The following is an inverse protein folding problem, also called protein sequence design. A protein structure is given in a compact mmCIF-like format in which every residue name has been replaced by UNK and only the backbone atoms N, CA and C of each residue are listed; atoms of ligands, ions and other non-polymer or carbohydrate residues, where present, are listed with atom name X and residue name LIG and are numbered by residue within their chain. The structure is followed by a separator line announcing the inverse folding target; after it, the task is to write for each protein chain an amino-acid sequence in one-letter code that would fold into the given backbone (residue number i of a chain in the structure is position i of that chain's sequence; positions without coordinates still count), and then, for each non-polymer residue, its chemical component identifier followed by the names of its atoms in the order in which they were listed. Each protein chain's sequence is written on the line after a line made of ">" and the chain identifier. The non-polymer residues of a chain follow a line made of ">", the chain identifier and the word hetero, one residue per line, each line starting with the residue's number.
data_IF_174308304490
#
_entry.id   IF_174308304490
#
_cell.length_a   1.000
_cell.length_b   1.000
_cell.length_c   1.000
_cell.angle_alpha   90.00
_cell.angle_beta   90.00
_cell.angle_gamma   90.00
#
_symmetry.space_group_name_H-M   'P 1'
#
loop_
_entity.id
_entity.type
_entity.pdbx_description
1 polymer ?
#
# COMPACT_ATOMS: atom_id res chain seq x y z
N UNK A 1 7.41 21.30 -0.62
CA UNK A 1 5.93 22.01 -0.04
C UNK A 1 5.49 20.59 0.81
N UNK A 2 4.81 19.48 0.43
CA UNK A 2 4.31 18.81 1.00
C UNK A 2 5.27 17.56 1.95
N UNK A 3 6.43 17.39 0.89
CA UNK A 3 6.83 17.12 1.73
C UNK A 3 7.99 17.40 2.78
N UNK A 4 8.16 19.22 2.53
CA UNK A 4 8.91 19.75 3.63
C UNK A 4 8.52 20.30 4.74
N UNK A 5 6.31 20.29 4.85
CA UNK A 5 6.14 20.96 5.83
C UNK A 5 4.87 20.05 6.52
N UNK A 6 4.78 18.97 5.51
CA UNK A 6 4.07 17.72 6.21
C UNK A 6 2.55 18.06 5.40
N UNK A 7 1.72 16.71 5.70
CA UNK A 7 0.46 17.13 5.41
C UNK A 7 -0.51 18.34 5.80
N UNK A 8 0.07 18.04 7.34
CA UNK A 8 -1.07 18.96 8.35
C UNK A 8 -1.17 20.41 7.97
N UNK A 9 0.20 20.99 7.52
CA UNK A 9 0.30 22.25 7.92
C UNK A 9 0.25 22.67 6.58
N UNK A 10 -0.55 22.33 5.55
CA UNK A 10 -0.62 22.46 4.02
C UNK A 10 -2.42 23.18 3.93
N UNK A 11 -2.10 24.58 4.13
CA UNK A 11 -3.39 25.46 3.75
C UNK A 11 -3.88 25.10 2.85
N UNK A 12 -4.68 25.05 1.94
CA UNK A 12 -5.34 24.96 0.61
C UNK A 12 -4.85 26.49 -0.06
N UNK A 13 -4.57 27.67 0.63
CA UNK A 13 -4.35 28.49 0.10
C UNK A 13 -3.02 28.83 -0.07
N UNK A 14 -2.07 28.01 0.80
CA UNK A 14 -0.38 27.69 0.94
C UNK A 14 -0.27 27.01 -0.36
N UNK A 15 -1.15 25.79 -0.79
CA UNK A 15 -1.00 24.80 -1.91
C UNK A 15 -1.41 25.74 -3.83
N UNK A 16 -2.59 26.65 -3.65
CA UNK A 16 -3.04 27.15 -4.76
C UNK A 16 -2.22 28.53 -5.09
N UNK A 17 -1.74 28.94 -3.81
CA UNK A 17 -0.65 29.90 -4.59
C UNK A 17 1.15 29.77 -4.63
N UNK A 18 1.23 28.48 -4.73
CA UNK A 18 2.09 27.61 -4.84
C UNK A 18 2.27 27.64 -6.32
N UNK A 19 0.95 27.09 -6.83
CA UNK A 19 0.13 26.84 -8.03
C UNK A 19 -0.69 27.84 -9.12
N UNK A 20 0.11 29.21 -8.15
CA UNK A 20 -0.07 30.94 -9.00
C UNK A 20 -1.76 30.80 -9.28
N UNK A 21 -2.46 30.28 -8.40
CA UNK A 21 -3.91 30.28 -8.73
C UNK A 21 -4.35 30.65 -7.25
N UNK A 22 -6.08 31.75 -7.42
CA UNK A 22 -7.02 31.79 -6.27
C UNK A 22 -7.43 30.26 -5.48
N UNK A 23 -8.01 30.45 -4.01
CA UNK A 23 -7.89 29.16 -3.37
C UNK A 23 -9.46 29.04 -4.28
N UNK A 24 -10.12 29.26 -4.41
CA UNK A 24 -11.79 29.09 -5.26
C UNK A 24 -11.12 28.66 -6.32
N UNK A 25 -10.68 28.01 -6.84
CA UNK A 25 -10.48 26.96 -7.99
C UNK A 25 -9.86 25.96 -7.41
N UNK A 26 -9.50 25.40 -6.56
CA UNK A 26 -9.14 24.36 -5.53
C UNK A 26 -11.18 23.92 -5.44
N UNK A 27 -11.55 24.16 -4.93
CA UNK A 27 -13.03 24.26 -4.41
C UNK A 27 -14.16 23.75 -5.88
N UNK A 28 -13.51 24.04 -6.82
CA UNK A 28 -13.95 23.82 -8.41
C UNK A 28 -13.96 22.19 -8.66
N UNK A 29 -12.76 21.69 -8.08
CA UNK A 29 -12.53 19.82 -8.27
C UNK A 29 -12.33 19.59 -6.59
N UNK A 30 -12.31 19.80 -5.73
CA UNK A 30 -12.56 19.82 -4.28
C UNK A 30 -13.12 19.88 -3.33
N UNK A 31 -13.91 19.35 -2.66
CA UNK A 31 -14.32 19.97 -1.57
C UNK A 31 -14.49 20.62 -0.84
N UNK A 32 -12.93 19.91 -0.57
CA UNK A 32 -12.35 19.91 0.95
C UNK A 32 -10.25 19.14 0.51
N UNK A 33 -9.32 19.35 1.63
CA UNK A 33 -8.03 18.47 1.45
C UNK A 33 -8.08 16.97 1.30
N UNK A 34 -9.35 16.60 1.88
CA UNK A 34 -9.45 15.04 2.30
C UNK A 34 -9.81 14.56 0.78
N UNK A 35 -10.60 14.92 0.50
CA UNK A 35 -11.30 14.65 -0.85
C UNK A 35 -9.74 15.05 -2.16
N UNK A 36 -8.86 15.63 -2.08
CA UNK A 36 -8.16 15.91 -2.70
C UNK A 36 -6.75 14.43 -2.58
N UNK A 37 -6.70 14.24 -1.56
CA UNK A 37 -6.05 13.11 -0.69
C UNK A 37 -6.44 11.39 -1.48
N UNK A 38 -7.72 11.70 -1.11
CA UNK A 38 -8.04 10.25 -2.13
C UNK A 38 -8.04 10.14 -3.15
N UNK A 39 -8.14 11.24 -4.13
CA UNK A 39 -8.15 11.25 -5.09
C UNK A 39 -6.49 10.97 -5.83
N UNK A 40 -5.68 11.36 -4.76
CA UNK A 40 -4.29 10.99 -5.09
C UNK A 40 -3.75 9.52 -4.45
N UNK A 41 -4.22 9.34 -3.50
CA UNK A 41 -4.40 7.86 -3.04
C UNK A 41 -4.89 6.61 -3.90
N UNK A 42 -5.52 7.02 -4.69
CA UNK A 42 -6.30 6.35 -5.65
C UNK A 42 -5.91 6.40 -6.96
N UNK A 43 -4.96 7.36 -7.62
CA UNK A 43 -4.09 6.98 -8.47
C UNK A 43 -2.44 6.36 -8.03
N UNK A 44 -2.13 6.62 -6.83
CA UNK A 44 -1.03 5.75 -6.37
C UNK A 44 -1.51 4.14 -6.49
N UNK A 45 -2.68 4.21 -5.67
CA UNK A 45 -2.90 2.21 -5.69
C UNK A 45 -3.31 1.63 -6.82
N UNK A 46 -3.99 2.77 -8.13
CA UNK A 46 -3.68 2.12 -9.35
C UNK A 46 -2.75 1.88 -9.80
N UNK A 47 -1.51 2.85 -9.82
CA UNK A 47 -0.16 2.42 -10.10
C UNK A 47 0.54 1.04 -9.52
N UNK A 48 0.48 1.34 -8.15
CA UNK A 48 0.89 -0.16 -7.27
C UNK A 48 0.27 -1.30 -7.81
N UNK A 49 -1.33 -1.54 -8.25
CA UNK A 49 -1.62 -2.35 -8.98
C UNK A 49 -1.42 -2.47 -10.42
N UNK A 50 -0.93 -1.61 -11.10
CA UNK A 50 -0.04 -2.38 -12.23
C UNK A 50 1.37 -2.48 -12.23
N UNK A 51 1.72 -2.09 -11.22
CA UNK A 51 3.25 -2.55 -10.84
C UNK A 51 2.94 -4.58 -10.40
N UNK A 52 1.89 -5.17 -10.30
CA UNK A 52 1.84 -6.39 -9.32
C UNK A 52 0.65 -7.04 -10.49
N UNK A 53 0.47 -6.63 -11.72
CA UNK A 53 -0.47 -7.12 -13.23
C UNK A 53 -0.23 -8.32 -13.54
N UNK A 54 1.60 -9.13 -13.27
CA UNK A 54 1.60 -10.08 -13.93
C UNK A 54 1.62 -11.00 -12.58
N UNK A 55 1.68 -11.04 -11.22
CA UNK A 55 1.61 -12.07 -10.43
C UNK A 55 0.31 -11.54 -9.87
N UNK A 56 -0.75 -11.24 -10.56
CA UNK A 56 -2.46 -10.68 -9.93
C UNK A 56 -2.94 -11.39 -11.38
N UNK A 57 -2.35 -12.01 -12.23
CA UNK A 57 -2.90 -12.70 -13.66
C UNK A 57 -3.31 -14.04 -13.53
N UNK A 58 -4.37 -14.52 -12.59
CA UNK A 58 -4.36 -16.10 -12.22
C UNK A 58 -4.35 -16.72 -13.27
N UNK A 59 -4.96 -16.70 -15.05
CA UNK A 59 -4.48 -17.18 -16.30
C UNK A 59 -3.28 -17.25 -16.63
N UNK A 60 -2.29 -16.75 -16.34
CA UNK A 60 -1.03 -17.41 -16.58
C UNK A 60 -0.35 -18.19 -15.52
N UNK A 61 0.48 -19.23 -16.47
CA UNK A 61 1.29 -19.79 -15.36
C UNK A 61 2.31 -19.20 -14.66
N UNK A 62 2.72 -19.23 -12.90
CA UNK A 62 3.52 -18.92 -12.16
C UNK A 62 4.66 -19.64 -11.77
N UNK A 63 5.84 -19.96 -11.79
CA UNK A 63 6.71 -20.65 -10.90
C UNK A 63 6.57 -19.79 -9.63
N UNK A 64 7.02 -20.74 -8.65
CA UNK A 64 6.92 -20.19 -6.86
C UNK A 64 5.45 -19.57 -6.61
N UNK A 65 5.86 -19.01 -5.82
CA UNK A 65 4.47 -18.57 -4.97
C UNK A 65 4.12 -17.18 -5.57
N UNK A 66 2.79 -16.54 -5.51
CA UNK A 66 2.05 -15.53 -5.93
C UNK A 66 2.33 -14.40 -4.80
N UNK A 67 1.42 -14.76 -3.71
CA UNK A 67 1.50 -14.21 -2.40
C UNK A 67 3.09 -13.43 -2.12
N UNK A 68 4.05 -14.32 -1.90
CA UNK A 68 5.46 -13.80 -1.79
C UNK A 68 5.55 -12.85 -2.90
N UNK A 69 5.35 -12.62 -3.95
CA UNK A 69 6.22 -12.47 -5.05
C UNK A 69 5.24 -10.87 -5.09
N UNK A 70 3.98 -10.77 -4.74
CA UNK A 70 3.36 -9.70 -4.03
C UNK A 70 3.86 -8.82 -3.49
N UNK A 71 3.66 -9.98 -2.25
CA UNK A 71 4.68 -8.83 -0.79
C UNK A 71 5.87 -7.81 -1.41
N UNK A 72 6.97 -8.96 -2.00
CA UNK A 72 8.11 -8.24 -2.78
C UNK A 72 7.88 -6.94 -3.42
N UNK A 73 7.23 -7.06 -4.64
CA UNK A 73 6.71 -5.89 -5.59
C UNK A 73 5.89 -4.74 -4.90
N UNK A 74 5.51 -5.23 -3.99
CA UNK A 74 4.83 -3.97 -2.93
C UNK A 74 5.67 -3.28 -1.87
N UNK A 75 6.63 -4.33 -1.28
CA UNK A 75 8.08 -3.24 -0.95
C UNK A 75 8.65 -2.90 -1.92
N UNK A 76 9.12 -2.97 -2.94
CA UNK A 76 9.97 -2.70 -4.19
C UNK A 76 9.20 -1.14 -4.79
N UNK A 77 7.68 -1.55 -4.75
CA UNK A 77 7.22 -0.41 -5.32
C UNK A 77 7.33 0.99 -4.19
N UNK A 78 7.12 0.68 -3.12
CA UNK A 78 7.32 1.81 -2.06
C UNK A 78 8.59 2.34 -1.75
N UNK A 79 9.71 1.32 -1.72
CA UNK A 79 10.71 1.95 -2.03
C UNK A 79 11.60 2.85 -2.90
N UNK A 80 10.52 2.26 -4.38
CA UNK A 80 11.07 3.48 -5.70
C UNK A 80 10.60 4.42 -5.23
N UNK A 81 9.25 4.41 -4.98
CA UNK A 81 8.47 6.00 -4.47
C UNK A 81 8.09 6.44 -3.23
N UNK A 82 8.98 6.58 -2.57
CA UNK A 82 9.33 7.08 -0.95
C UNK A 82 8.36 7.99 -0.38
N UNK A 83 8.16 9.05 -1.54
CA UNK A 83 6.90 10.00 -1.04
C UNK A 83 5.49 9.44 -1.58
N UNK A 84 5.13 9.00 -2.18
CA UNK A 84 4.25 8.46 -2.17
C UNK A 84 3.55 6.87 -1.27
N UNK A 85 5.22 6.19 -0.48
CA UNK A 85 4.52 6.15 0.69
C UNK A 85 4.25 6.77 1.95
N UNK A 86 4.97 7.70 1.80
CA UNK A 86 4.76 9.10 3.10
C UNK A 86 3.10 10.02 2.50
N UNK A 87 2.50 9.62 1.23
CA UNK A 87 1.45 10.24 1.05
C UNK A 87 0.55 9.65 2.09
N UNK A 88 0.59 8.50 1.47
CA UNK A 88 -0.46 7.42 1.66
C UNK A 88 -0.30 6.89 3.58
N UNK A 89 0.89 6.32 3.97
CA UNK A 89 0.84 6.27 5.33
C UNK A 89 1.46 6.99 6.37
N UNK A 90 1.75 8.12 6.18
CA UNK A 90 1.55 9.43 6.83
C UNK A 90 0.89 10.35 7.40
N UNK A 91 -0.31 9.92 6.55
CA UNK A 91 -1.54 11.26 6.55
C UNK A 91 -2.89 10.18 6.79
N UNK A 92 -2.75 10.57 8.41
CA UNK A 92 -4.05 9.54 8.64
C UNK A 92 -5.28 10.00 7.94
N UNK A 93 -6.24 9.45 7.25
CA UNK A 93 -7.70 9.16 6.97
C UNK A 93 -8.22 9.63 8.47
N UNK A 94 -8.80 11.41 8.68
CA UNK A 94 -9.65 11.65 9.36
C UNK A 94 -11.06 11.83 9.18
N UNK A 95 -11.80 10.90 9.59
CA UNK A 95 -13.44 11.23 9.18
C UNK A 95 -13.90 12.69 10.20
N UNK A 96 -14.39 13.83 9.58
CA UNK A 96 -14.80 14.54 10.24
C UNK A 96 -16.52 15.17 10.08
N UNK A 97 -17.43 14.10 9.19
CA UNK A 97 -18.49 13.93 9.29
C UNK A 97 -18.80 12.25 9.49
N UNK A 98 -19.84 12.42 9.85
CA UNK A 98 -20.82 10.98 10.15
C UNK A 98 -20.70 10.37 8.84
N UNK A 99 -20.86 11.39 7.59
CA UNK A 99 -21.55 10.42 6.56
C UNK A 99 -19.92 10.19 5.71
N UNK A 100 -18.87 10.64 6.09
CA UNK A 100 -17.86 10.44 5.46
C UNK A 100 -17.70 9.02 5.65
N UNK A 101 -16.88 8.17 4.39
CA UNK A 101 -16.40 6.87 4.02
C UNK A 101 -14.68 7.33 3.97
N UNK A 102 -14.48 6.21 4.40
CA UNK A 102 -12.86 5.99 4.74
C UNK A 102 -12.67 5.49 3.63
N UNK A 103 -11.05 5.57 2.86
CA UNK A 103 -10.48 5.67 1.64
C UNK A 103 -10.49 4.30 1.72
N UNK A 104 -10.13 3.11 2.77
CA UNK A 104 -10.40 1.95 2.66
C UNK A 104 -11.78 1.34 1.90
N UNK A 105 -12.93 1.95 1.65
CA UNK A 105 -14.14 1.67 1.17
C UNK A 105 -13.70 1.79 -0.32
N UNK A 106 -13.34 2.68 -0.66
CA UNK A 106 -12.54 2.87 -2.46
C UNK A 106 -12.75 1.74 -3.12
N UNK A 107 -12.83 2.42 -4.26
CA UNK A 107 -13.46 0.83 -5.28
C UNK A 107 -11.80 0.12 -5.56
N UNK A 108 -11.27 0.86 -5.81
CA UNK A 108 -9.51 0.63 -5.79
C UNK A 108 -8.91 0.12 -5.03
N UNK A 109 -9.17 0.17 -3.89
CA UNK A 109 -8.99 -0.59 -2.35
C UNK A 109 -9.78 -2.14 -2.52
N UNK A 110 -10.59 -1.74 -2.45
CA UNK A 110 -11.67 -2.81 -2.59
C UNK A 110 -11.33 -3.91 -3.92
N UNK A 111 -11.15 -3.15 -4.59
CA UNK A 111 -10.43 -4.55 -5.82
C UNK A 111 -8.85 -5.06 -5.89
N UNK A 112 -7.92 -3.99 -5.24
CA UNK A 112 -6.91 -4.68 -4.61
C UNK A 112 -7.00 -5.71 -3.74
N UNK A 113 -7.78 -5.27 -2.59
CA UNK A 113 -8.14 -6.53 -1.63
C UNK A 113 -9.06 -7.78 -1.75
N UNK A 114 -9.73 -7.72 -2.92
CA UNK A 114 -9.90 -8.53 -3.54
C UNK A 114 -9.56 -9.47 -4.48
N UNK A 115 -8.24 -9.00 -5.28
CA UNK A 115 -7.65 -9.76 -6.16
C UNK A 115 -6.65 -10.12 -5.34
N UNK A 116 -6.18 -9.46 -4.12
CA UNK A 116 -5.15 -10.59 -3.59
C UNK A 116 -5.64 -11.88 -2.40
N UNK A 117 -7.16 -11.61 -1.90
CA UNK A 117 -7.85 -12.58 -1.68
C UNK A 117 -7.78 -13.81 -2.71
N UNK A 118 -8.04 -13.51 -3.78
CA UNK A 118 -7.89 -14.08 -4.87
C UNK A 118 -6.79 -14.83 -5.42
N UNK A 119 -5.63 -14.57 -5.28
CA UNK A 119 -4.56 -15.08 -5.30
C UNK A 119 -4.14 -15.85 -4.32
N UNK A 120 -4.51 -15.12 -2.75
CA UNK A 120 -4.37 -16.06 -1.42
C UNK A 120 -5.63 -17.85 -2.04
N UNK A 121 -6.28 -17.56 -2.58
CA UNK A 121 -7.20 -19.12 -2.34
C UNK A 121 -6.30 -19.63 -3.55
N UNK A 122 -6.24 -18.92 -5.03
CA UNK A 122 -5.36 -19.63 -5.93
C UNK A 122 -4.61 -20.53 -5.60
N UNK A 123 -3.33 -20.04 -4.79
CA UNK A 123 -2.55 -20.62 -4.43
C UNK A 123 -2.57 -21.72 -3.29
N UNK A 124 -3.49 -21.61 -2.07
CA UNK A 124 -4.51 -22.80 -1.42
C UNK A 124 -4.43 -23.82 -2.06
N UNK A 125 -4.53 -24.10 -3.61
CA UNK A 125 -5.07 -25.20 -4.65
C UNK A 125 -3.51 -25.97 -4.36
N UNK A 126 -2.24 -25.45 -4.38
CA UNK A 126 -1.02 -26.11 -4.53
C UNK A 126 -0.15 -26.16 -3.33
N UNK A 127 -0.58 -25.33 -2.36
CA UNK A 127 0.13 -25.14 -0.98
C UNK A 127 -0.55 -25.08 -0.02
N UNK A 128 0.00 -26.21 1.00
CA UNK A 128 -0.81 -26.14 2.43
C UNK A 128 -0.52 -25.46 2.91
N UNK A 129 -1.37 -23.86 3.38
CA UNK A 129 -1.49 -22.75 4.58
C UNK A 129 -1.37 -23.59 5.59
N UNK A 130 -1.36 -23.12 6.97
CA UNK A 130 -1.89 -23.14 8.32
C UNK A 130 -3.70 -23.69 8.25
N UNK A 131 -3.87 -24.19 9.18
CA UNK A 131 -5.29 -24.67 9.10
C UNK A 131 -5.85 -23.65 10.49
N UNK A 132 -5.36 -22.82 10.91
CA UNK A 132 -5.56 -21.89 11.76
C UNK A 132 -5.74 -20.63 11.81
N UNK A 133 -5.35 -20.71 9.93
CA UNK A 133 -5.56 -19.02 9.56
C UNK A 133 -6.44 -18.78 8.29
N UNK A 134 -7.09 -17.66 8.39
CA UNK A 134 -8.16 -17.14 7.38
C UNK A 134 -7.42 -16.68 5.85
N UNK A 135 -8.04 -16.89 4.98
CA UNK A 135 -7.37 -15.78 3.87
C UNK A 135 -7.42 -14.35 4.41
N UNK A 136 -7.87 -14.20 4.98
CA UNK A 136 -7.89 -12.36 5.97
C UNK A 136 -7.16 -12.79 6.72
N UNK A 137 -6.52 -13.60 7.26
CA UNK A 137 -5.36 -13.27 8.36
C UNK A 137 -4.42 -13.81 7.74
N UNK A 138 -3.53 -13.97 6.57
CA UNK A 138 -2.79 -14.22 5.50
C UNK A 138 -2.59 -13.10 5.02
N UNK A 139 -3.36 -12.46 4.30
CA UNK A 139 -3.51 -11.00 3.72
C UNK A 139 -3.59 -10.10 4.85
N UNK A 140 -3.50 -9.71 5.98
CA UNK A 140 -3.49 -9.09 7.20
C UNK A 140 -2.21 -9.17 7.48
N UNK A 141 -1.48 -10.31 7.65
CA UNK A 141 -0.24 -11.11 8.17
C UNK A 141 1.00 -10.24 7.11
N UNK A 142 0.15 -10.35 5.50
CA UNK A 142 1.23 -9.95 4.48
C UNK A 142 1.44 -8.37 4.57
N UNK A 143 -0.01 -7.85 4.73
CA UNK A 143 0.03 -5.93 4.57
C UNK A 143 0.79 -5.65 5.72
N UNK A 144 0.93 -6.48 6.82
CA UNK A 144 1.55 -5.66 8.29
C UNK A 144 3.27 -6.05 7.54
N UNK A 145 3.49 -7.01 7.06
CA UNK A 145 5.13 -7.65 6.82
C UNK A 145 5.81 -6.56 6.06
N UNK A 146 4.76 -6.39 4.99
CA UNK A 146 5.19 -5.45 3.77
C UNK A 146 5.25 -3.84 4.72
N UNK A 147 4.66 -3.60 5.18
CA UNK A 147 3.61 -2.40 5.71
C UNK A 147 5.89 -1.68 6.25
N UNK A 148 5.96 -2.79 7.97
CA UNK A 148 6.67 -2.94 8.80
C UNK A 148 8.14 -3.21 8.18
N UNK A 149 8.39 -3.86 6.99
CA UNK A 149 9.79 -3.37 6.31
C UNK A 149 9.65 -1.85 5.61
N UNK A 150 8.46 -1.54 4.96
CA UNK A 150 8.98 -0.86 3.86
C UNK A 150 8.65 0.76 5.04
N UNK A 151 7.99 0.93 5.93
CA UNK A 151 8.01 1.72 7.13
C UNK A 151 9.49 2.65 7.66
N UNK A 152 9.81 1.47 8.08
CA UNK A 152 11.22 1.31 8.32
C UNK A 152 12.39 1.64 7.72
N UNK A 153 12.27 0.96 6.39
CA UNK A 153 13.48 1.17 5.48
C UNK A 153 13.61 3.05 4.75
N UNK A 154 12.07 3.56 4.99
CA UNK A 154 11.69 4.93 4.33
C UNK A 154 11.99 6.10 5.59
N UNK A 155 11.56 5.59 6.89
CA UNK A 155 11.29 6.84 8.10
C UNK A 155 12.35 6.47 8.74
N UNK A 156 12.97 5.31 9.03
CA UNK A 156 14.40 5.27 10.16
C UNK A 156 15.65 5.35 9.16
N UNK A 157 15.97 5.90 8.43
CA UNK A 157 17.12 5.97 7.07
C UNK A 157 18.31 5.94 8.11
N UNK A 158 18.61 6.70 8.85
CA UNK A 158 19.87 6.99 9.93
C UNK A 158 19.90 5.30 10.71
N UNK A 159 19.26 4.47 11.00
CA UNK A 159 19.73 3.04 11.44
C UNK A 159 20.53 2.44 10.14
N UNK A 160 21.66 1.68 10.52
CA UNK A 160 22.31 0.83 9.61
C UNK A 160 21.85 -0.60 9.29
N UNK A 161 20.96 -0.45 8.49
CA UNK A 161 19.64 -1.85 8.24
C UNK A 161 20.57 -2.31 7.31
N UNK A 162 21.91 -1.91 6.39
CA UNK A 162 22.45 -2.66 5.55
C UNK A 162 22.00 -2.73 3.89
N UNK A 163 21.69 -4.33 3.63
CA UNK A 163 21.19 -4.22 2.76
C UNK A 163 19.83 -4.61 2.65
N UNK A 164 18.97 -3.25 2.24
CA UNK A 164 17.31 -3.48 1.77
C UNK A 164 17.04 -4.48 1.12
N UNK A 165 17.92 -4.77 0.22
CA UNK A 165 17.43 -6.27 -0.76
C UNK A 165 17.17 -6.90 -0.19
N UNK A 166 18.69 -7.81 0.56
CA UNK A 166 18.26 -8.92 1.23
C UNK A 166 17.14 -8.78 2.51
N UNK A 167 17.08 -7.34 3.49
CA UNK A 167 16.67 -7.47 4.65
C UNK A 167 14.70 -8.21 4.37
N UNK A 168 14.38 -7.58 2.80
CA UNK A 168 13.14 -7.34 2.00
C UNK A 168 12.75 -9.00 1.92
N UNK A 169 13.69 -9.67 1.36
CA UNK A 169 13.77 -10.78 0.78
C UNK A 169 13.71 -12.13 2.22
N UNK A 170 13.92 -11.57 3.16
CA UNK A 170 14.69 -12.43 4.55
C UNK A 170 13.14 -12.18 5.18
N UNK A 171 12.81 -10.76 5.29
CA UNK A 171 11.23 -10.81 6.30
C UNK A 171 10.59 -11.04 5.23
N UNK A 172 10.00 -11.47 4.24
CA UNK A 172 9.11 -11.78 3.33
C UNK A 172 9.24 -13.44 3.13
N UNK A 173 10.48 -13.89 3.23
CA UNK A 173 10.59 -15.63 3.25
C UNK A 173 10.04 -15.64 4.83
N UNK A 174 10.41 -15.50 6.07
CA UNK A 174 9.88 -15.89 7.19
C UNK A 174 8.56 -15.41 7.46
N UNK A 175 8.24 -14.69 6.97
CA UNK A 175 6.60 -14.14 6.94
C UNK A 175 6.07 -15.74 6.28
N UNK A 176 6.42 -16.01 4.51
CA UNK A 176 5.73 -16.77 4.32
C UNK A 176 6.14 -18.65 4.74
N UNK A 177 6.86 -18.43 5.32
CA UNK A 177 7.31 -19.69 5.83
C UNK A 177 6.28 -20.06 6.74
N UNK A 178 6.29 -18.74 7.97
CA UNK A 178 5.11 -18.84 8.81
C UNK A 178 4.18 -19.29 8.51
N UNK A 179 3.34 -18.72 7.61
CA UNK A 179 2.00 -19.35 6.92
C UNK A 179 1.86 -20.60 6.64
N UNK A 180 3.12 -21.18 6.14
CA UNK A 180 2.65 -22.78 5.56
C UNK A 180 2.53 -23.50 7.00
N UNK A 181 1.47 -24.55 6.65
CA UNK A 181 1.57 -25.71 7.56
C UNK A 181 3.26 -26.36 7.56
N UNK A 182 3.66 -26.72 9.14
CA UNK A 182 4.63 -26.94 9.21
C UNK A 182 4.83 -28.65 8.99
N UNK A 183 5.67 -28.94 8.05
CA UNK A 183 5.98 -30.38 7.72
C UNK A 183 6.56 -31.00 8.95
#
# INVERSE_FOLDING_TARGET
>A
MVLEHGYPALSIRTLMAALEYSPMVFYRYFPNKRALLHHLWDDIYKELLASCKVELDLQKPMKGSRIQKIALKTVDFWLKYPDKYKIVYLNPDTVEDSQDKFFVDSLSVQSYLKQLLAAIDWERKTVRFRNDMSDEDILRSMAIAVQGITHSLITVSEFPWGSHKRLCILIVDIWYKGILESQ
#
